data_IF_024645649409
#
_entry.id   IF_024645649409
#
_cell.length_a   1.000
_cell.length_b   1.000
_cell.length_c   1.000
_cell.angle_alpha   90.00
_cell.angle_beta   90.00
_cell.angle_gamma   90.00
#
_symmetry.space_group_name_H-M   'P 1'
#
loop_
_entity.id
_entity.type
_entity.pdbx_description
1 polymer ?
#
# COMPACT_ATOMS: atom_id res chain seq x y z
N UNK A 1 5.55 18.11 16.07
CA UNK A 1 4.15 17.71 15.99
C UNK A 1 4.67 16.06 16.01
N UNK A 2 4.40 15.16 16.53
CA UNK A 2 4.70 13.34 16.64
C UNK A 2 4.18 12.72 15.34
N UNK A 3 4.29 12.33 14.36
CA UNK A 3 3.86 11.37 13.35
C UNK A 3 3.99 10.09 13.75
N UNK A 4 3.01 8.89 13.71
CA UNK A 4 3.05 7.65 14.10
C UNK A 4 2.91 7.14 12.64
N UNK A 5 3.82 6.56 12.34
CA UNK A 5 3.87 5.54 11.65
C UNK A 5 2.83 4.28 11.84
N UNK A 6 1.62 3.68 10.81
CA UNK A 6 0.85 2.93 10.96
C UNK A 6 0.52 2.11 9.56
N UNK A 7 1.82 2.12 9.05
CA UNK A 7 2.10 1.57 7.69
C UNK A 7 2.56 0.08 8.05
N UNK A 8 2.32 -1.09 7.36
CA UNK A 8 3.03 -2.32 7.51
C UNK A 8 4.14 -1.47 5.88
N UNK A 9 5.53 -2.82 6.27
CA UNK A 9 6.69 -2.82 5.39
C UNK A 9 5.88 -4.04 4.14
N UNK A 10 6.22 -2.92 2.89
CA UNK A 10 5.50 -3.56 2.04
C UNK A 10 6.47 -5.22 1.46
N UNK A 11 7.33 -5.47 1.62
CA UNK A 11 8.06 -6.13 1.60
C UNK A 11 7.91 -7.86 1.98
N UNK A 12 7.54 -6.98 3.56
CA UNK A 12 8.08 -7.85 4.77
C UNK A 12 6.15 -8.75 5.34
N UNK A 13 4.92 -7.71 4.86
CA UNK A 13 3.96 -7.77 5.06
C UNK A 13 2.65 -9.37 4.11
N UNK A 14 1.95 -9.51 5.29
CA UNK A 14 1.24 -11.14 4.73
C UNK A 14 0.71 -10.33 3.65
N UNK A 15 1.07 -11.25 2.94
CA UNK A 15 -0.32 -11.68 1.06
C UNK A 15 -1.40 -12.28 1.15
N UNK A 16 -2.38 -11.43 0.81
CA UNK A 16 -3.31 -12.62 0.46
C UNK A 16 -3.09 -13.88 -0.28
N UNK A 17 -3.62 -14.81 0.40
CA UNK A 17 -3.51 -16.16 -0.55
C UNK A 17 -4.38 -15.90 -2.17
N UNK A 18 -3.05 -16.47 -2.89
CA UNK A 18 -3.73 -16.43 -4.06
C UNK A 18 -2.98 -15.30 -4.84
N UNK A 19 -2.67 -14.47 -4.01
CA UNK A 19 -2.34 -12.84 -4.64
C UNK A 19 -0.68 -12.83 -4.69
N UNK A 20 -0.51 -12.16 -6.02
CA UNK A 20 0.95 -11.94 -6.30
C UNK A 20 1.80 -11.23 -4.98
N UNK A 21 2.84 -11.83 -4.43
CA UNK A 21 3.92 -11.57 -3.60
C UNK A 21 4.13 -9.95 -4.06
N UNK A 22 4.65 -9.21 -3.30
CA UNK A 22 5.57 -7.57 -3.62
C UNK A 22 7.11 -8.10 -4.05
N UNK A 23 7.39 -7.81 -5.00
CA UNK A 23 8.72 -8.22 -5.66
C UNK A 23 9.41 -6.92 -6.10
N UNK A 24 10.67 -6.68 -5.37
CA UNK A 24 11.58 -6.02 -6.37
C UNK A 24 12.99 -6.24 -7.03
N UNK A 25 13.08 -6.01 -8.09
CA UNK A 25 14.67 -5.95 -8.59
C UNK A 25 15.34 -4.92 -8.73
N UNK A 26 16.71 -5.32 -8.24
CA UNK A 26 17.84 -4.57 -8.30
C UNK A 26 18.42 -3.93 -10.01
N UNK A 27 18.03 -2.98 -10.49
CA UNK A 27 18.76 -2.93 -11.75
C UNK A 27 20.13 -2.44 -11.92
N UNK A 28 19.94 -1.30 -11.16
CA UNK A 28 21.49 -0.85 -10.74
C UNK A 28 21.89 -0.88 -9.62
N UNK A 29 23.28 -0.58 -8.76
CA UNK A 29 23.56 -0.81 -7.56
C UNK A 29 25.00 0.13 -8.15
N UNK A 30 25.05 0.92 -7.23
CA UNK A 30 26.21 1.91 -6.58
C UNK A 30 27.31 1.17 -5.73
N UNK A 31 27.14 -0.01 -5.24
CA UNK A 31 27.58 -0.74 -4.42
C UNK A 31 28.64 -2.17 -5.47
N UNK A 32 27.98 -1.80 -7.02
CA UNK A 32 28.69 -2.66 -7.63
C UNK A 32 29.43 -1.68 -8.49
N UNK A 33 29.85 -0.42 -8.19
CA UNK A 33 30.54 0.48 -9.12
C UNK A 33 29.51 1.22 -10.58
N UNK A 34 28.44 1.18 -10.25
CA UNK A 34 27.50 2.02 -10.51
C UNK A 34 27.13 3.19 -10.55
N UNK A 35 26.33 4.41 -11.40
CA UNK A 35 26.48 6.08 -11.25
C UNK A 35 25.21 5.99 -10.10
N UNK A 36 24.34 5.08 -10.14
CA UNK A 36 23.12 5.41 -9.57
C UNK A 36 22.76 4.09 -8.43
N UNK A 37 21.66 4.11 -8.10
CA UNK A 37 20.77 2.94 -7.39
C UNK A 37 19.56 2.71 -8.24
N UNK A 38 19.38 1.66 -8.98
CA UNK A 38 17.79 1.90 -9.82
C UNK A 38 17.23 0.20 -9.16
N UNK A 39 15.75 0.41 -9.17
CA UNK A 39 14.86 -0.68 -8.58
C UNK A 39 13.88 -0.58 -8.77
N UNK A 40 13.39 -1.66 -9.73
CA UNK A 40 12.03 -1.30 -9.68
C UNK A 40 11.47 -2.53 -9.31
N UNK A 41 9.54 -2.41 -8.86
CA UNK A 41 9.16 -3.25 -8.27
C UNK A 41 7.54 -3.62 -8.49
N UNK A 42 7.03 -4.36 -8.24
CA UNK A 42 5.70 -4.75 -8.58
C UNK A 42 4.88 -5.33 -7.43
N UNK A 43 3.69 -4.92 -7.76
CA UNK A 43 2.93 -5.81 -6.24
C UNK A 43 1.41 -5.58 -6.30
N UNK A 44 0.57 -6.42 -5.87
CA UNK A 44 -0.90 -6.35 -5.86
C UNK A 44 -1.18 -4.88 -5.32
N UNK A 45 -2.40 -4.15 -5.83
CA UNK A 45 -2.55 -3.13 -5.42
C UNK A 45 -3.59 -3.30 -3.88
N UNK A 46 -3.70 -4.03 -3.39
CA UNK A 46 -4.03 -5.17 -1.91
C UNK A 46 -3.05 -5.21 -0.82
N UNK A 47 -1.60 -4.76 -1.46
CA UNK A 47 -0.65 -5.60 -0.65
C UNK A 47 -0.40 -4.13 0.84
N UNK A 48 -0.48 -5.08 1.85
CA UNK A 48 0.18 -3.91 3.06
C UNK A 48 -0.98 -3.34 3.77
N UNK A 49 -0.31 -1.75 4.03
CA UNK A 49 -1.46 -0.88 4.54
C UNK A 49 -2.00 -0.18 3.19
N UNK A 50 -3.58 -0.24 2.78
CA UNK A 50 -4.20 0.50 1.37
C UNK A 50 -5.80 0.88 0.99
N UNK A 51 -6.17 1.53 0.42
CA UNK A 51 -7.65 1.62 0.36
C UNK A 51 -8.02 0.72 -1.06
N UNK A 52 -9.45 0.65 -0.83
CA UNK A 52 -10.02 0.22 -1.91
C UNK A 52 -11.05 1.07 -2.62
N UNK A 53 -10.92 1.46 -3.67
CA UNK A 53 -11.60 2.23 -4.61
C UNK A 53 -13.06 1.34 -5.02
N UNK A 54 -13.78 2.19 -4.99
CA UNK A 54 -15.23 1.38 -5.28
C UNK A 54 -15.04 0.70 -6.53
N UNK A 55 -14.56 0.82 -7.56
CA UNK A 55 -14.24 0.23 -8.73
C UNK A 55 -14.31 -1.60 -8.04
N UNK A 56 -13.13 -1.58 -7.34
CA UNK A 56 -13.02 -3.18 -6.36
C UNK A 56 -14.19 -4.13 -6.42
N UNK A 57 -15.48 -3.56 -6.12
CA UNK A 57 -16.05 -4.36 -6.09
C UNK A 57 -17.79 -3.79 -6.79
N UNK A 58 -17.51 -2.74 -7.34
CA UNK A 58 -18.56 -2.37 -8.23
C UNK A 58 -18.15 -1.71 -9.70
N UNK A 59 -18.80 -3.05 -10.47
CA UNK A 59 -18.29 -2.72 -12.30
C UNK A 59 -18.12 -1.10 -12.56
N UNK A 60 -19.25 -0.53 -12.13
CA UNK A 60 -19.33 1.19 -12.74
C UNK A 60 -18.65 2.45 -11.70
N UNK A 61 -17.80 1.44 -10.91
CA UNK A 61 -17.25 2.28 -9.62
C UNK A 61 -16.42 3.23 -9.80
N UNK A 62 -16.21 4.26 -9.00
CA UNK A 62 -15.21 5.52 -9.23
C UNK A 62 -14.09 4.85 -8.90
N UNK A 63 -12.92 4.55 -9.99
CA UNK A 63 -11.20 4.46 -9.88
C UNK A 63 -10.86 5.50 -8.86
N UNK A 64 -9.47 4.67 -8.33
CA UNK A 64 -9.07 5.74 -7.08
C UNK A 64 -8.56 7.28 -7.26
N UNK A 65 -8.23 7.41 -8.84
CA UNK A 65 -8.15 8.63 -9.49
C UNK A 65 -9.14 9.86 -9.40
N UNK A 66 -10.71 9.12 -9.23
CA UNK A 66 -11.59 10.19 -9.03
C UNK A 66 -12.26 10.30 -7.36
N UNK A 67 -11.44 9.54 -6.49
CA UNK A 67 -11.64 10.09 -5.42
C UNK A 67 -11.16 11.50 -5.00
N UNK A 68 -11.72 12.22 -4.07
CA UNK A 68 -11.17 13.33 -3.87
C UNK A 68 -10.45 13.31 -3.02
N UNK A 69 -9.33 14.10 -2.88
CA UNK A 69 -7.98 13.84 -2.07
C UNK A 69 -8.36 14.46 -0.56
N UNK A 70 -9.62 15.11 -0.31
CA UNK A 70 -9.88 15.54 0.75
C UNK A 70 -10.32 14.42 1.70
N UNK A 71 -10.86 13.19 0.98
CA UNK A 71 -11.11 12.28 1.54
C UNK A 71 -10.06 11.55 2.67
N UNK A 72 -8.80 11.39 2.60
CA UNK A 72 -7.96 10.57 2.93
C UNK A 72 -7.10 11.84 4.07
N UNK A 73 -7.78 12.54 4.29
CA UNK A 73 -6.68 13.78 4.90
C UNK A 73 -8.04 14.70 5.73
N UNK A 74 -7.48 14.29 7.14
CA UNK A 74 -8.34 14.93 7.80
C UNK A 74 -8.30 14.31 9.43
N UNK A 75 -9.42 15.38 10.47
CA UNK A 75 -9.29 14.44 12.08
C UNK A 75 -9.74 13.42 12.01
N UNK A 76 -8.95 12.33 12.48
CA UNK A 76 -9.51 10.65 12.24
C UNK A 76 -9.60 10.52 14.08
N UNK A 77 -10.66 9.77 14.57
CA UNK A 77 -11.02 9.03 15.64
C UNK A 77 -10.00 7.72 15.96
N UNK A 78 -9.11 7.27 16.88
CA UNK A 78 -9.02 5.93 16.79
C UNK A 78 -9.22 5.29 18.04
N UNK A 79 -10.11 3.73 17.53
CA UNK A 79 -10.94 3.19 18.42
C UNK A 79 -10.06 1.98 18.54
N UNK A 80 -10.25 1.83 20.10
CA UNK A 80 -9.67 -0.29 20.46
C UNK A 80 -10.82 -0.80 20.27
N UNK A 81 -10.64 -2.20 19.88
CA UNK A 81 -11.61 -3.04 19.79
C UNK A 81 -11.14 -4.26 19.97
N UNK A 82 -12.11 -5.82 20.86
CA UNK A 82 -11.42 -6.94 20.99
C UNK A 82 -12.15 -8.04 20.08
N UNK A 83 -11.86 -8.98 19.41
CA UNK A 83 -12.64 -9.80 18.45
C UNK A 83 -13.18 -9.45 16.82
N UNK A 84 -13.52 -10.49 16.46
CA UNK A 84 -13.64 -10.04 15.07
C UNK A 84 -14.76 -9.07 14.54
N UNK A 85 -13.97 -7.93 14.07
CA UNK A 85 -14.95 -6.65 12.97
C UNK A 85 -14.85 -7.40 11.87
N UNK A 86 -16.42 -7.46 11.45
CA UNK A 86 -17.51 -7.56 10.52
C UNK A 86 -18.14 -6.27 9.79
#
# INVERSE_FOLDING_TARGET
MKIYDISQEVFSCQVYPDDPAPEKKIIRSMEKGEVYNLTAFSMCAHNGTHIDAPFHFIKDGKTVDEICLETFVGMSYVAEHHGIVT
#
